data_IF_673311445808
#
_entry.id   IF_673311445808
#
_cell.length_a   1.000
_cell.length_b   1.000
_cell.length_c   1.000
_cell.angle_alpha   90.00
_cell.angle_beta   90.00
_cell.angle_gamma   90.00
#
_symmetry.space_group_name_H-M   'P 1'
#
loop_
_entity.id
_entity.type
_entity.pdbx_description
1 polymer ?
#
# COMPACT_ATOMS: atom_id res chain seq x y z
N UNK A 1 -2.79 2.80 13.32
CA UNK A 1 -3.39 2.22 12.03
C UNK A 1 -2.37 1.06 12.30
N UNK A 2 -1.18 1.25 11.89
CA UNK A 2 0.15 -0.15 11.45
C UNK A 2 -0.70 -1.29 12.67
N UNK A 3 -1.29 -1.05 13.74
CA UNK A 3 -1.26 -2.14 14.68
C UNK A 3 -2.38 -2.90 14.18
N UNK A 4 -3.45 -2.30 13.72
CA UNK A 4 -4.54 -2.98 13.49
C UNK A 4 -4.38 -3.85 12.30
N UNK A 5 -3.27 -3.62 11.50
CA UNK A 5 -3.29 -4.35 10.31
C UNK A 5 -2.41 -5.80 10.56
N UNK A 6 -1.95 -5.64 12.00
CA UNK A 6 -0.68 -6.72 12.14
C UNK A 6 -1.33 -8.12 12.02
N UNK A 7 -2.32 -8.16 12.06
CA UNK A 7 -3.39 -9.38 11.89
C UNK A 7 -3.48 -9.71 10.70
N UNK A 8 -2.91 -9.23 9.09
CA UNK A 8 -2.56 -9.57 8.11
C UNK A 8 -1.21 -10.03 7.85
N UNK A 9 -0.42 -10.30 8.77
CA UNK A 9 1.05 -10.90 8.14
C UNK A 9 0.72 -11.87 8.51
N UNK A 10 1.48 -12.95 7.52
CA UNK A 10 1.57 -14.16 7.05
C UNK A 10 3.40 -14.27 7.37
N UNK A 11 3.17 -15.86 8.17
CA UNK A 11 4.26 -15.83 8.62
C UNK A 11 5.74 -15.91 7.82
N UNK A 12 5.79 -16.21 6.16
CA UNK A 12 6.57 -15.88 4.85
C UNK A 12 6.72 -13.89 5.64
N UNK A 13 6.01 -13.18 6.23
CA UNK A 13 6.24 -11.56 6.05
C UNK A 13 5.36 -10.86 5.14
N UNK A 14 5.14 -11.69 4.23
CA UNK A 14 3.89 -11.08 3.50
C UNK A 14 2.63 -10.44 4.05
N UNK A 15 1.62 -10.36 3.75
CA UNK A 15 0.17 -9.67 4.36
C UNK A 15 -0.79 -10.46 3.38
N UNK A 16 -1.85 -10.86 3.77
CA UNK A 16 -3.13 -11.27 3.26
C UNK A 16 -3.73 -10.21 2.75
N UNK A 17 -4.28 -10.24 1.32
CA UNK A 17 -5.04 -9.49 0.78
C UNK A 17 -6.43 -8.40 1.48
N UNK A 18 -6.72 -9.90 2.54
CA UNK A 18 -8.34 -9.65 3.01
C UNK A 18 -8.38 -10.39 4.11
N UNK A 19 -9.21 -9.91 5.25
CA UNK A 19 -9.73 -10.62 6.41
C UNK A 19 -11.55 -10.08 6.52
N UNK A 20 -12.24 -11.57 6.51
CA UNK A 20 -13.52 -11.60 6.76
C UNK A 20 -14.07 -11.41 7.86
N UNK A 21 -14.71 -10.37 8.88
CA UNK A 21 -14.54 -9.96 9.78
C UNK A 21 -16.10 -10.66 10.79
N UNK A 22 -17.23 -10.74 9.40
CA UNK A 22 -18.51 -11.26 9.93
C UNK A 22 -19.11 -12.63 9.14
N UNK A 23 -19.63 -13.43 10.05
CA UNK A 23 -19.53 -14.97 9.99
C UNK A 23 -18.42 -15.67 10.50
N UNK A 24 -17.76 -16.03 9.46
CA UNK A 24 -16.92 -17.15 9.09
C UNK A 24 -15.76 -16.49 9.29
N UNK A 25 -14.54 -15.98 10.34
CA UNK A 25 -13.75 -14.87 10.37
C UNK A 25 -12.58 -16.17 9.72
N UNK A 26 -11.66 -15.58 8.51
CA UNK A 26 -10.89 -16.14 7.87
C UNK A 26 -10.62 -14.90 6.47
N UNK A 27 -9.28 -15.53 6.54
CA UNK A 27 -8.06 -14.36 5.71
C UNK A 27 -9.19 -15.12 4.12
N UNK A 28 -9.64 -14.07 3.92
CA UNK A 28 -10.42 -14.04 1.99
C UNK A 28 -9.97 -13.07 1.18
N UNK A 29 -9.71 -13.04 -0.36
CA UNK A 29 -8.80 -14.50 -0.52
C UNK A 29 -7.86 -15.19 -0.32
N UNK A 30 -7.68 -15.91 -0.32
CA UNK A 30 -6.44 -16.41 0.61
C UNK A 30 -4.75 -16.59 -0.94
N UNK A 31 -4.46 -14.98 -0.93
CA UNK A 31 -3.21 -14.31 -1.49
C UNK A 31 -2.55 -13.45 -0.97
N UNK A 32 -1.75 -13.72 -1.26
CA UNK A 32 -0.29 -12.80 -0.57
C UNK A 32 0.66 -12.05 -1.66
N UNK A 33 -0.32 -11.54 -2.03
CA UNK A 33 0.66 -10.45 -3.32
C UNK A 33 1.84 -9.72 -2.81
N UNK A 34 2.55 -9.26 -3.78
CA UNK A 34 3.69 -8.35 -3.63
C UNK A 34 3.14 -6.91 -3.74
N UNK A 35 1.65 -6.96 -4.38
CA UNK A 35 1.40 -5.45 -4.04
C UNK A 35 1.17 -4.77 -2.85
N UNK A 36 0.27 -5.92 -2.51
CA UNK A 36 -0.21 -5.86 -0.69
C UNK A 36 0.78 -5.28 0.32
N UNK A 37 1.85 -6.03 0.07
CA UNK A 37 3.15 -5.85 0.87
C UNK A 37 3.58 -5.16 0.39
N UNK A 38 3.59 -4.14 -1.07
CA UNK A 38 4.31 -2.87 -1.21
C UNK A 38 3.57 -1.70 -0.63
N UNK A 39 2.30 -1.46 -0.89
CA UNK A 39 1.03 -0.72 0.06
C UNK A 39 1.75 -0.69 1.73
N UNK A 40 1.60 -1.81 1.85
CA UNK A 40 2.12 -1.49 3.25
C UNK A 40 3.15 -0.91 3.53
N UNK A 41 4.54 -1.58 3.36
CA UNK A 41 5.83 -0.48 3.28
C UNK A 41 5.94 1.16 2.91
N UNK A 42 4.79 1.34 1.60
CA UNK A 42 4.30 2.69 1.47
C UNK A 42 3.89 3.79 2.72
N UNK A 43 3.02 2.78 3.04
CA UNK A 43 1.71 3.18 4.32
C UNK A 43 2.86 3.38 5.70
N UNK A 44 3.61 2.53 5.73
CA UNK A 44 4.97 2.82 6.74
C UNK A 44 6.36 4.08 6.38
N UNK A 45 6.33 4.33 5.67
CA UNK A 45 6.98 5.41 4.75
C UNK A 45 6.47 6.47 4.90
N UNK A 46 4.89 6.55 4.86
CA UNK A 46 4.46 7.88 4.46
C UNK A 46 3.92 7.68 5.79
N UNK A 47 3.81 7.25 6.96
CA UNK A 47 3.30 7.44 8.14
C UNK A 47 4.51 7.96 8.94
N UNK A 48 5.66 7.79 8.56
CA UNK A 48 7.02 7.57 9.24
C UNK A 48 7.46 9.12 8.86
N UNK A 49 7.00 9.80 8.24
CA UNK A 49 7.85 10.94 7.64
C UNK A 49 8.21 10.88 6.38
N UNK A 50 8.93 9.68 5.75
CA UNK A 50 9.65 9.35 4.29
C UNK A 50 9.50 10.41 3.40
N UNK A 51 10.23 11.52 3.45
CA UNK A 51 10.09 12.21 2.57
C UNK A 51 9.36 12.13 1.08
N UNK A 52 10.39 11.63 0.23
CA UNK A 52 10.24 11.00 -1.05
C UNK A 52 9.19 10.49 -1.31
N UNK A 53 8.31 9.31 -0.54
CA UNK A 53 6.96 8.92 0.17
C UNK A 53 5.70 10.04 0.05
N UNK A 54 6.15 11.09 1.07
CA UNK A 54 5.55 11.77 1.57
C UNK A 54 5.02 12.96 0.28
N UNK A 55 6.09 13.20 -0.27
CA UNK A 55 5.96 13.77 -1.64
C UNK A 55 5.06 13.65 -2.67
N UNK A 56 5.55 12.65 -3.19
CA UNK A 56 4.80 11.66 -3.80
C UNK A 56 2.92 11.60 -3.55
N UNK A 57 3.23 11.14 -2.43
CA UNK A 57 1.18 11.19 -2.13
C UNK A 57 0.55 12.39 -1.66
N UNK A 58 1.40 13.64 -1.60
CA UNK A 58 0.65 14.69 -1.32
C UNK A 58 0.37 15.83 -2.55
N UNK A 59 0.84 15.13 -3.81
CA UNK A 59 0.66 15.39 -5.01
C UNK A 59 1.20 16.85 -5.45
N UNK A 60 1.53 17.55 -4.22
CA UNK A 60 2.45 19.17 -4.61
C UNK A 60 3.32 18.84 -5.57
N UNK A 61 4.43 18.02 -5.83
CA UNK A 61 5.47 18.30 -6.55
C UNK A 61 5.32 17.15 -7.70
N UNK A 62 4.10 16.47 -8.22
CA UNK A 62 4.12 15.93 -9.15
C UNK A 62 4.04 16.60 -10.25
N UNK A 63 4.60 15.74 -11.44
CA UNK A 63 4.46 16.76 -13.04
C UNK A 63 3.39 16.55 -13.43
N UNK A 64 2.70 17.74 -13.98
CA UNK A 64 0.93 17.80 -15.01
C UNK A 64 1.14 17.25 -15.60
N UNK A 65 2.08 15.81 -16.40
CA UNK A 65 2.24 15.32 -17.26
C UNK A 65 3.28 15.45 -18.29
N UNK A 66 3.30 14.84 -19.42
CA UNK A 66 3.89 15.48 -21.06
C UNK A 66 3.00 16.23 -21.53
N UNK A 67 3.66 17.47 -22.24
CA UNK A 67 3.07 18.05 -23.11
C UNK A 67 2.48 17.19 -24.42
N UNK A 68 1.06 17.75 -24.77
CA UNK A 68 0.54 16.94 -26.17
C UNK A 68 1.27 16.96 -27.05
N UNK A 69 1.63 17.83 -27.22
CA UNK A 69 3.08 18.57 -28.83
C UNK A 69 4.43 18.37 -28.52
N UNK A 70 4.62 17.76 -27.25
CA UNK A 70 6.08 17.56 -27.01
C UNK A 70 7.16 16.90 -28.28
N UNK A 71 6.53 15.93 -29.29
CA UNK A 71 7.05 14.62 -29.77
C UNK A 71 6.33 14.60 -31.09
N UNK A 72 6.34 16.18 -31.84
CA UNK A 72 6.03 15.96 -32.92
C UNK A 72 7.46 15.75 -33.66
#
# INVERSE_FOLDING_TARGET
>A
ILQSVQHLRAEGGLYWTGYVFEGNKAFWPEELTTWTAGSLLLAVAALGGDEATTAVFSGERLPVGLEPDCCR
#
